data_IF_523747986757
#
_entry.id   IF_523747986757
#
_cell.length_a   1.000
_cell.length_b   1.000
_cell.length_c   1.000
_cell.angle_alpha   90.00
_cell.angle_beta   90.00
_cell.angle_gamma   90.00
#
_symmetry.space_group_name_H-M   'P 1'
#
loop_
_entity.id
_entity.type
_entity.pdbx_description
1 polymer ?
#
# COMPACT_ATOMS: atom_id res chain seq x y z
N UNK A 1 -12.00 -14.08 -6.20
CA UNK A 1 -13.07 -12.82 -6.28
C UNK A 1 -13.18 -12.88 -4.54
N UNK A 2 -13.55 -10.91 -4.42
CA UNK A 2 -13.89 -10.82 -3.61
C UNK A 2 -15.44 -10.68 -2.97
N UNK A 3 -15.92 -11.43 -2.67
CA UNK A 3 -17.74 -11.38 -2.56
C UNK A 3 -17.86 -10.83 -1.86
N UNK A 4 -19.64 -10.07 -1.37
CA UNK A 4 -20.69 -9.16 -0.71
C UNK A 4 -19.53 -8.03 -0.05
N UNK A 5 -18.73 -7.68 -1.00
CA UNK A 5 -17.61 -6.11 -0.65
C UNK A 5 -19.12 -4.67 -1.17
N UNK A 6 -19.25 -3.96 0.25
CA UNK A 6 -19.38 -3.10 0.04
C UNK A 6 -18.76 -2.11 -0.55
N UNK A 7 -19.37 -1.31 -1.87
CA UNK A 7 -18.37 0.19 -1.94
C UNK A 7 -19.31 1.44 -1.45
N UNK A 8 -18.10 2.47 -1.91
CA UNK A 8 -18.81 3.96 -1.35
C UNK A 8 -20.08 4.24 -1.70
N UNK A 9 -20.46 3.87 -2.48
CA UNK A 9 -21.71 4.54 -3.08
C UNK A 9 -23.17 3.50 -2.47
N UNK A 10 -22.87 2.70 -1.62
CA UNK A 10 -23.43 2.01 -0.77
C UNK A 10 -23.77 0.49 -1.56
N UNK A 11 -23.75 0.34 -2.52
CA UNK A 11 -23.80 -0.69 -3.01
C UNK A 11 -23.10 -1.97 -2.91
N UNK A 12 -23.81 -3.54 -2.86
CA UNK A 12 -22.84 -4.69 -2.07
C UNK A 12 -22.97 -5.21 -3.40
N UNK A 13 -21.27 -5.97 -3.53
CA UNK A 13 -21.05 -6.20 -5.12
C UNK A 13 -20.07 -7.39 -4.80
N UNK A 14 -19.62 -8.21 -6.11
CA UNK A 14 -18.78 -9.29 -5.99
C UNK A 14 -17.88 -8.33 -7.17
N UNK A 15 -16.65 -8.63 -6.66
CA UNK A 15 -15.16 -8.22 -7.82
C UNK A 15 -14.49 -9.39 -8.34
N UNK A 16 -14.06 -9.46 -9.11
CA UNK A 16 -13.84 -10.53 -9.62
C UNK A 16 -12.52 -10.12 -10.21
N UNK A 17 -11.12 -10.25 -9.52
CA UNK A 17 -9.20 -9.94 -9.77
C UNK A 17 -8.77 -10.91 -10.93
N UNK A 18 -8.20 -10.75 -11.90
CA UNK A 18 -7.61 -11.40 -12.67
C UNK A 18 -6.56 -10.72 -13.26
N UNK A 19 -5.26 -11.71 -13.44
CA UNK A 19 -3.81 -10.47 -14.24
C UNK A 19 -3.82 -8.94 -13.55
N UNK A 20 -3.73 -9.14 -12.14
CA UNK A 20 -3.54 -7.78 -11.81
C UNK A 20 -4.28 -6.94 -11.84
N UNK A 21 -5.75 -7.18 -12.90
CA UNK A 21 -6.59 -6.29 -13.09
C UNK A 21 -8.04 -6.41 -12.43
N UNK A 22 -8.53 -5.79 -11.73
CA UNK A 22 -10.48 -5.60 -11.47
C UNK A 22 -11.04 -6.23 -13.18
N UNK A 23 -11.06 -7.36 -12.94
CA UNK A 23 -11.95 -7.87 -14.50
C UNK A 23 -13.22 -7.71 -14.74
N UNK A 24 -14.11 -7.98 -13.56
CA UNK A 24 -15.30 -7.22 -13.14
C UNK A 24 -15.95 -7.24 -12.11
N UNK A 25 -17.03 -6.31 -12.08
CA UNK A 25 -17.73 -6.07 -10.78
C UNK A 25 -19.01 -6.22 -11.22
N UNK A 26 -19.96 -7.34 -10.09
CA UNK A 26 -20.82 -7.49 -10.84
C UNK A 26 -21.98 -7.50 -9.60
N UNK A 27 -23.26 -8.15 -9.23
CA UNK A 27 -24.34 -7.88 -8.25
C UNK A 27 -23.99 -9.56 -7.26
N UNK A 28 -23.92 -9.49 -5.98
CA UNK A 28 -24.11 -10.72 -5.48
C UNK A 28 -24.18 -11.85 -5.75
N UNK A 29 -23.06 -12.79 -6.15
CA UNK A 29 -23.51 -14.31 -6.56
C UNK A 29 -23.84 -13.88 -7.93
N UNK A 30 -23.34 -12.90 -8.63
CA UNK A 30 -23.24 -13.06 -10.14
C UNK A 30 -22.60 -13.34 -11.06
N UNK A 31 -20.94 -13.34 -10.24
CA UNK A 31 -19.89 -13.69 -10.57
C UNK A 31 -19.38 -15.00 -10.36
N UNK A 32 -19.28 -15.89 -11.67
CA UNK A 32 -18.13 -17.40 -10.99
C UNK A 32 -16.88 -17.13 -10.47
N UNK A 33 -17.01 -17.47 -9.16
CA UNK A 33 -15.40 -17.54 -8.82
C UNK A 33 -14.48 -18.37 -10.11
N UNK A 34 -14.35 -19.28 -10.48
CA UNK A 34 -13.75 -19.75 -11.82
C UNK A 34 -12.52 -20.44 -11.59
N UNK A 35 -12.79 -21.44 -10.26
CA UNK A 35 -11.34 -21.68 -9.58
C UNK A 35 -10.44 -20.55 -8.41
N UNK A 36 -10.71 -19.22 -8.90
CA UNK A 36 -10.24 -18.78 -7.76
C UNK A 36 -10.50 -18.45 -6.31
N UNK A 37 -9.43 -18.29 -5.68
CA UNK A 37 -9.42 -18.43 -4.20
C UNK A 37 -10.25 -16.56 -4.08
N UNK A 38 -11.53 -17.77 -2.99
CA UNK A 38 -12.87 -16.24 -2.99
C UNK A 38 -12.36 -15.75 -1.39
N UNK A 39 -11.89 -14.39 -1.25
CA UNK A 39 -12.49 -13.85 0.10
C UNK A 39 -14.14 -13.30 0.30
N UNK A 40 -14.30 -13.46 1.24
CA UNK A 40 -15.80 -13.35 2.04
C UNK A 40 -15.73 -11.77 3.03
N UNK A 41 -16.41 -10.84 2.44
CA UNK A 41 -16.11 -9.02 2.27
C UNK A 41 -17.39 -8.67 3.02
N UNK A 42 -18.23 -9.65 3.12
CA UNK A 42 -19.62 -9.06 4.18
C UNK A 42 -19.33 -8.70 5.23
N UNK A 43 -20.24 -7.15 5.47
CA UNK A 43 -19.47 -6.01 6.59
C UNK A 43 -18.85 -5.10 6.19
N UNK A 44 -17.33 -5.16 5.48
CA UNK A 44 -16.50 -5.01 5.13
C UNK A 44 -16.39 -3.89 3.76
N UNK A 45 -16.19 -2.47 4.07
CA UNK A 45 -16.06 -1.58 2.74
C UNK A 45 -14.62 -1.95 1.95
N UNK A 46 -15.17 -2.07 0.91
CA UNK A 46 -14.06 -1.69 -0.59
C UNK A 46 -13.52 -0.53 -0.56
N UNK A 47 -12.54 -0.29 -0.90
CA UNK A 47 -12.14 1.08 -1.57
C UNK A 47 -11.04 0.96 -2.16
N UNK A 48 -10.31 1.30 -3.38
CA UNK A 48 -8.91 1.49 -3.65
C UNK A 48 -8.14 1.67 -3.06
N UNK A 49 -6.74 0.65 -2.74
CA UNK A 49 -6.25 0.99 -1.77
C UNK A 49 -5.54 2.65 -1.73
N UNK A 50 -5.30 3.18 -0.54
CA UNK A 50 -4.90 4.21 -0.55
C UNK A 50 -3.46 4.57 -1.17
N UNK A 51 -2.79 5.60 -1.64
CA UNK A 51 -1.83 6.22 -2.02
C UNK A 51 -0.72 7.32 -0.85
N UNK A 52 0.14 7.33 -0.66
CA UNK A 52 0.92 8.04 0.56
C UNK A 52 1.68 8.97 -0.94
N UNK A 53 1.24 10.07 -1.22
CA UNK A 53 1.73 11.01 -2.04
C UNK A 53 3.03 12.02 -1.59
N UNK A 54 3.65 11.86 -0.47
CA UNK A 54 4.62 12.84 0.19
C UNK A 54 5.11 12.17 1.50
N UNK A 55 6.32 10.85 1.28
CA UNK A 55 7.14 10.10 1.88
C UNK A 55 8.38 10.54 2.37
N UNK A 56 8.98 10.83 3.59
CA UNK A 56 10.41 10.58 3.82
C UNK A 56 11.05 9.45 3.89
N UNK A 57 10.55 8.60 3.58
CA UNK A 57 11.37 6.92 3.27
C UNK A 57 12.97 7.02 4.34
N UNK A 58 13.38 8.03 3.53
CA UNK A 58 15.19 7.88 4.14
C UNK A 58 15.54 8.47 5.47
N UNK A 59 14.39 9.00 6.30
CA UNK A 59 14.55 9.53 7.44
C UNK A 59 13.62 8.71 7.87
N UNK A 60 12.45 7.99 8.33
CA UNK A 60 11.91 7.43 8.82
C UNK A 60 12.42 6.61 10.18
N UNK A 61 11.67 6.53 11.05
CA UNK A 61 11.86 6.28 12.42
C UNK A 61 13.36 6.04 13.28
N UNK A 62 13.61 7.63 12.99
CA UNK A 62 14.85 8.38 13.69
C UNK A 62 14.91 8.93 14.58
N UNK A 63 13.19 9.15 14.99
CA UNK A 63 13.21 10.16 16.29
C UNK A 63 13.40 9.40 17.39
N UNK A 64 13.50 8.41 17.59
CA UNK A 64 14.21 8.20 19.03
C UNK A 64 15.21 7.77 19.02
N UNK A 65 16.46 8.09 17.68
CA UNK A 65 17.88 7.52 18.24
C UNK A 65 18.21 8.89 18.26
N UNK A 66 19.35 9.07 19.78
CA UNK A 66 19.90 10.37 20.03
C UNK A 66 20.94 10.63 18.66
N UNK A 67 21.50 12.12 18.20
CA UNK A 67 22.02 12.10 17.55
C UNK A 67 21.79 12.18 16.08
N UNK A 68 22.69 12.37 14.59
CA UNK A 68 21.85 12.89 13.55
C UNK A 68 21.25 11.31 13.39
N UNK A 69 20.91 11.35 12.13
CA UNK A 69 20.50 9.42 11.52
C UNK A 69 21.81 8.81 10.99
N UNK A 70 22.30 7.86 10.88
CA UNK A 70 22.79 7.09 10.06
C UNK A 70 22.66 6.75 8.47
N UNK A 71 23.04 7.54 7.72
CA UNK A 71 23.16 7.58 6.63
C UNK A 71 23.88 6.88 6.01
N UNK A 72 24.18 5.83 6.10
CA UNK A 72 24.79 4.76 5.38
C UNK A 72 23.91 3.95 4.41
N UNK A 73 24.02 3.29 3.59
CA UNK A 73 22.93 2.74 2.51
C UNK A 73 22.22 1.72 2.76
N UNK A 74 22.75 0.94 3.58
CA UNK A 74 22.30 -0.10 4.70
C UNK A 74 21.72 0.26 5.66
N UNK A 75 21.72 1.00 6.45
CA UNK A 75 20.88 1.77 7.22
C UNK A 75 19.58 2.28 6.65
N UNK A 76 19.47 3.56 5.86
CA UNK A 76 18.61 3.82 4.53
C UNK A 76 17.66 2.91 4.10
N UNK A 77 18.46 1.95 3.41
CA UNK A 77 17.69 0.74 2.91
C UNK A 77 16.78 0.29 3.89
N UNK A 78 17.27 -0.24 5.29
CA UNK A 78 16.44 -1.10 6.44
C UNK A 78 15.25 -0.14 6.60
N UNK A 79 15.50 0.95 7.03
CA UNK A 79 14.43 2.12 7.58
C UNK A 79 13.25 2.31 6.49
N UNK A 80 13.80 2.40 4.96
CA UNK A 80 12.79 2.55 4.04
C UNK A 80 12.10 0.95 3.81
N UNK A 81 12.15 0.37 4.23
CA UNK A 81 12.00 -0.42 3.98
C UNK A 81 10.86 -1.30 4.83
N UNK A 82 11.03 -0.66 6.57
CA UNK A 82 10.38 -1.03 7.37
C UNK A 82 9.34 0.23 7.12
N UNK A 83 9.30 1.28 6.67
CA UNK A 83 8.57 2.21 6.49
C UNK A 83 7.45 2.03 5.60
N UNK A 84 7.49 1.24 4.06
CA UNK A 84 7.07 1.57 3.00
C UNK A 84 6.42 -0.23 3.69
N UNK A 85 6.66 -1.29 4.56
CA UNK A 85 6.07 -2.05 5.55
C UNK A 85 4.91 -1.97 6.11
N UNK A 86 5.18 -1.12 6.80
CA UNK A 86 3.94 -0.57 7.95
C UNK A 86 3.11 0.40 7.01
N UNK A 87 3.44 0.64 5.67
CA UNK A 87 2.29 1.31 4.92
C UNK A 87 1.79 0.92 4.51
N UNK A 88 2.06 -0.73 3.63
CA UNK A 88 1.12 -1.43 3.30
C UNK A 88 0.47 -2.29 4.28
N UNK A 89 0.80 -2.72 5.54
CA UNK A 89 0.34 -3.31 6.55
C UNK A 89 -1.25 -2.61 7.15
N UNK A 90 -1.10 -0.85 6.43
CA UNK A 90 -2.04 -0.15 6.65
C UNK A 90 -3.05 0.31 5.40
N UNK A 91 -2.82 -0.72 4.09
CA UNK A 91 -3.37 -0.95 2.99
C UNK A 91 -2.62 -0.26 2.11
N UNK A 92 -1.55 1.11 2.47
CA UNK A 92 -1.20 1.41 1.33
C UNK A 92 -0.11 0.80 0.48
N UNK A 93 -0.78 0.91 -0.93
CA UNK A 93 -0.21 0.31 -1.97
C UNK A 93 1.10 1.22 -3.19
N UNK A 94 0.67 2.37 -2.90
CA UNK A 94 1.29 2.97 -3.49
C UNK A 94 2.13 4.32 -3.07
N UNK A 95 3.11 4.98 -3.03
CA UNK A 95 4.36 5.88 -2.43
C UNK A 95 4.81 6.65 -3.23
N UNK A 96 4.81 8.44 -3.29
CA UNK A 96 5.72 8.99 -3.76
C UNK A 96 7.26 9.34 -2.38
N UNK A 97 7.89 8.78 -2.29
CA UNK A 97 9.83 9.28 -1.30
C UNK A 97 10.06 10.03 -2.38
N UNK A 98 10.35 11.17 -0.95
CA UNK A 98 11.32 12.33 -1.18
C UNK A 98 12.97 11.42 -0.74
N UNK A 99 14.18 11.37 -1.25
CA UNK A 99 15.05 11.41 -0.51
C UNK A 99 15.97 12.57 0.08
N UNK A 100 16.46 12.72 0.66
CA UNK A 100 17.44 14.28 1.16
C UNK A 100 18.63 14.26 -0.24
N UNK A 101 18.66 15.27 -1.07
CA UNK A 101 20.37 15.02 -1.66
C UNK A 101 21.31 16.53 -1.47
N UNK A 102 22.05 16.40 -0.73
CA UNK A 102 23.09 17.76 -0.62
C UNK A 102 24.40 17.09 0.54
N UNK A 103 25.20 18.21 0.45
CA UNK A 103 26.32 17.54 0.79
C UNK A 103 26.56 17.36 2.27
N UNK A 104 27.49 16.76 3.13
CA UNK A 104 29.07 17.15 3.58
C UNK A 104 29.85 16.82 2.25
N UNK A 105 29.30 16.17 1.18
CA UNK A 105 29.71 16.10 -0.35
C UNK A 105 29.30 16.65 -1.96
N UNK A 106 29.56 17.52 -1.89
CA UNK A 106 28.68 18.31 -3.63
C UNK A 106 29.22 17.60 -4.84
N UNK A 107 28.17 17.70 -5.57
CA UNK A 107 28.82 17.20 -6.99
C UNK A 107 30.04 17.58 -7.60
N UNK A 108 31.46 16.74 -7.33
CA UNK A 108 32.54 16.70 -7.94
C UNK A 108 32.14 16.93 -9.36
#
# INVERSE_FOLDING_TARGET
>A
LLSGARLSDGRTVDVRLARGRIEAVGTVGSLAAGGAHTVDLAGWLLLPAPAEPHAHADTALTALTPGPPDDSPRAVRSRATEAALLQLGHGATAQRAHVRVGDVQGLT
#
